data_IF_603979708843
#
_entry.id   IF_603979708843
#
_cell.length_a   1.000
_cell.length_b   1.000
_cell.length_c   1.000
_cell.angle_alpha   90.00
_cell.angle_beta   90.00
_cell.angle_gamma   90.00
#
_symmetry.space_group_name_H-M   'P 1'
#
loop_
_entity.id
_entity.type
_entity.pdbx_description
1 polymer ?
#
# COMPACT_ATOMS: atom_id res chain seq x y z
N UNK A 1 20.07 13.68 -35.08
CA UNK A 1 18.77 13.75 -34.81
C UNK A 1 18.35 11.37 -34.92
N UNK A 2 18.35 11.02 -33.85
CA UNK A 2 18.79 9.55 -33.52
C UNK A 2 17.34 9.32 -32.34
N UNK A 3 16.53 9.07 -33.31
CA UNK A 3 15.25 8.26 -32.71
C UNK A 3 14.89 8.66 -31.28
N UNK A 4 14.06 9.05 -30.99
CA UNK A 4 13.72 9.44 -29.77
C UNK A 4 11.91 8.65 -29.65
N UNK A 5 11.99 7.36 -30.04
CA UNK A 5 10.76 6.56 -29.76
C UNK A 5 10.45 6.76 -28.50
N UNK A 6 9.34 6.85 -27.98
CA UNK A 6 8.21 6.86 -26.71
C UNK A 6 8.68 5.71 -26.18
N UNK A 7 9.05 5.87 -25.20
CA UNK A 7 8.85 4.23 -24.25
C UNK A 7 7.01 3.57 -24.50
N UNK A 8 6.96 2.35 -25.52
CA UNK A 8 5.92 1.96 -25.63
C UNK A 8 4.93 1.93 -24.53
N UNK A 9 3.63 2.53 -24.93
CA UNK A 9 2.32 2.75 -23.85
C UNK A 9 1.58 3.77 -23.92
N UNK A 10 2.20 4.93 -24.85
CA UNK A 10 1.45 6.39 -24.43
C UNK A 10 0.48 6.45 -25.52
N UNK A 11 -0.44 6.28 -25.74
CA UNK A 11 -1.85 6.84 -25.95
C UNK A 11 -2.76 7.80 -24.73
N UNK A 12 -2.15 8.52 -23.78
CA UNK A 12 -3.46 9.58 -23.53
C UNK A 12 -4.12 9.10 -22.32
N UNK A 13 -4.30 7.50 -22.20
CA UNK A 13 -5.12 7.54 -20.53
C UNK A 13 -4.50 7.09 -19.58
N UNK A 14 -4.95 6.71 -18.39
CA UNK A 14 -4.48 5.84 -17.90
C UNK A 14 -4.66 4.23 -17.71
N UNK A 15 -4.17 3.76 -17.20
CA UNK A 15 -4.08 1.88 -17.33
C UNK A 15 -4.82 1.36 -15.97
N UNK A 16 -5.68 2.36 -15.45
CA UNK A 16 -6.83 2.23 -14.32
C UNK A 16 -8.21 1.97 -15.33
N UNK A 17 -8.33 0.75 -15.97
CA UNK A 17 -9.74 0.77 -16.64
C UNK A 17 -10.55 1.21 -15.66
N UNK A 18 -11.58 2.58 -16.09
CA UNK A 18 -12.17 2.90 -15.79
C UNK A 18 -14.05 1.94 -16.04
N UNK A 19 -15.11 1.73 -15.17
CA UNK A 19 -16.32 0.96 -15.76
C UNK A 19 -16.73 1.49 -16.97
N UNK A 20 -16.41 3.03 -17.05
CA UNK A 20 -16.62 4.22 -18.57
C UNK A 20 -15.75 3.37 -19.61
N UNK A 21 -14.49 3.06 -19.53
CA UNK A 21 -13.17 2.38 -20.73
C UNK A 21 -13.73 1.12 -21.51
N UNK A 22 -14.92 0.45 -20.31
CA UNK A 22 -15.66 -0.75 -21.40
C UNK A 22 -16.08 -0.44 -21.98
N UNK A 23 -17.40 0.47 -22.36
CA UNK A 23 -18.51 1.04 -23.04
C UNK A 23 -18.14 1.53 -24.65
N UNK A 24 -16.94 1.18 -24.98
CA UNK A 24 -16.33 1.72 -26.16
C UNK A 24 -16.63 0.28 -27.10
N UNK A 25 -17.91 0.01 -28.21
CA UNK A 25 -17.87 -0.67 -28.63
C UNK A 25 -17.29 -0.31 -30.18
N UNK A 26 -16.89 -0.92 -30.97
CA UNK A 26 -16.44 -0.07 -32.19
C UNK A 26 -15.17 -0.67 -32.85
N UNK A 27 -14.65 -1.37 -32.37
CA UNK A 27 -13.14 -2.06 -32.78
C UNK A 27 -13.00 -4.01 -32.35
N UNK A 28 -13.10 -4.46 -33.34
CA UNK A 28 -13.39 -6.03 -33.44
C UNK A 28 -11.81 -6.81 -32.90
N UNK A 29 -11.07 -5.88 -32.48
CA UNK A 29 -9.75 -6.65 -31.88
C UNK A 29 -9.56 -5.85 -30.41
N UNK A 30 -9.21 -6.80 -29.51
CA UNK A 30 -8.59 -6.58 -28.42
C UNK A 30 -7.54 -5.81 -28.39
N UNK A 31 -7.61 -4.44 -27.83
CA UNK A 31 -6.66 -3.83 -27.81
C UNK A 31 -5.88 -4.94 -26.86
N UNK A 32 -4.49 -4.51 -27.63
CA UNK A 32 -2.81 -5.12 -27.56
C UNK A 32 -2.34 -4.64 -26.66
N UNK A 33 -2.83 -5.15 -24.92
CA UNK A 33 -2.20 -4.63 -23.74
C UNK A 33 -0.61 -5.14 -24.16
N UNK A 34 0.25 -4.37 -24.14
CA UNK A 34 1.51 -4.47 -23.65
C UNK A 34 2.19 -3.82 -22.95
N UNK A 35 2.30 -4.89 -21.68
CA UNK A 35 2.80 -3.95 -19.93
C UNK A 35 3.92 -3.09 -19.89
N UNK A 36 3.36 -1.93 -18.92
CA UNK A 36 4.44 -1.03 -19.44
C UNK A 36 5.77 -1.68 -19.10
N UNK A 37 6.51 -1.20 -19.40
CA UNK A 37 8.19 -1.55 -19.18
C UNK A 37 9.18 0.09 -18.87
N UNK A 38 10.12 -0.46 -17.91
CA UNK A 38 11.16 1.13 -18.14
C UNK A 38 11.90 0.87 -18.68
N UNK A 39 12.13 2.06 -19.12
CA UNK A 39 13.68 2.31 -19.57
C UNK A 39 15.00 1.93 -19.17
N UNK A 40 15.95 1.00 -19.89
CA UNK A 40 17.53 0.91 -19.41
C UNK A 40 18.08 2.19 -19.57
N UNK A 41 18.63 2.35 -18.51
CA UNK A 41 19.17 3.65 -17.84
C UNK A 41 20.47 3.60 -17.17
N UNK A 42 21.62 4.35 -17.11
CA UNK A 42 22.66 4.24 -15.95
C UNK A 42 22.24 5.34 -14.89
N UNK A 43 22.51 4.22 -13.78
CA UNK A 43 21.75 4.34 -12.45
C UNK A 43 23.03 5.41 -11.48
N UNK A 44 22.30 6.62 -11.16
CA UNK A 44 22.67 7.65 -10.64
C UNK A 44 23.16 7.75 -8.76
N UNK A 45 23.78 6.72 -8.46
CA UNK A 45 24.04 6.60 -7.12
C UNK A 45 23.80 7.64 -5.73
N UNK A 46 23.08 7.59 -5.16
CA UNK A 46 23.05 8.76 -3.99
C UNK A 46 23.71 8.38 -2.54
N UNK A 47 25.08 8.15 -2.30
CA UNK A 47 26.12 7.71 -1.79
C UNK A 47 25.93 7.84 -0.26
N UNK A 48 24.99 9.41 -0.11
CA UNK A 48 24.83 9.73 1.69
C UNK A 48 23.66 8.50 1.57
N UNK A 49 22.69 8.12 1.08
CA UNK A 49 21.29 7.50 1.07
C UNK A 49 21.71 5.81 1.09
N UNK A 50 22.78 5.62 0.69
CA UNK A 50 23.39 4.22 0.67
C UNK A 50 23.85 3.90 2.00
N UNK A 51 24.89 4.67 2.60
CA UNK A 51 25.57 4.88 4.01
C UNK A 51 24.63 4.80 4.94
N UNK A 52 23.34 6.02 4.99
CA UNK A 52 22.50 6.37 6.33
C UNK A 52 21.41 4.96 5.92
N UNK A 53 21.30 4.47 4.93
CA UNK A 53 20.78 3.34 4.88
C UNK A 53 20.76 1.94 5.47
N UNK A 54 22.27 2.12 5.15
CA UNK A 54 22.60 0.53 5.58
C UNK A 54 23.69 0.93 6.47
N UNK A 55 23.79 2.26 7.72
CA UNK A 55 23.76 2.29 9.30
C UNK A 55 22.63 2.02 10.00
N UNK A 56 21.60 2.31 9.35
CA UNK A 56 20.05 1.95 10.03
C UNK A 56 19.80 0.85 10.07
N UNK A 57 19.71 -0.09 9.02
CA UNK A 57 19.94 -1.41 8.76
C UNK A 57 20.66 -2.16 9.63
N UNK A 58 21.67 -1.41 10.25
CA UNK A 58 22.57 -2.65 10.98
C UNK A 58 22.19 -2.31 12.66
N UNK A 59 21.90 -0.92 12.46
CA UNK A 59 21.38 -0.43 14.14
C UNK A 59 19.92 -1.40 14.53
N UNK A 60 19.10 -1.60 13.18
CA UNK A 60 18.03 -2.22 13.43
C UNK A 60 17.99 -3.93 13.36
N UNK A 61 19.29 -4.45 13.09
CA UNK A 61 19.76 -6.02 13.49
C UNK A 61 19.84 -5.55 14.95
N UNK A 62 20.91 -5.29 15.14
CA UNK A 62 21.32 -4.83 16.49
C UNK A 62 20.07 -4.71 17.50
N UNK A 63 18.84 -3.91 16.97
CA UNK A 63 17.78 -3.51 18.40
C UNK A 63 16.73 -4.71 17.70
N UNK A 64 16.94 -5.47 16.86
CA UNK A 64 16.55 -7.05 16.75
C UNK A 64 16.79 -7.89 17.60
N UNK A 65 18.22 -8.24 17.72
CA UNK A 65 18.99 -8.69 18.56
C UNK A 65 18.36 -8.58 20.14
N UNK A 66 18.49 -6.97 20.36
CA UNK A 66 18.18 -6.24 21.45
C UNK A 66 16.55 -6.59 22.39
N UNK A 67 15.60 -6.34 21.03
CA UNK A 67 14.41 -7.06 21.38
C UNK A 67 13.89 -8.65 21.63
N UNK A 68 15.02 -9.29 20.79
CA UNK A 68 14.94 -10.90 21.35
C UNK A 68 15.53 -11.12 23.02
N UNK A 69 16.33 -10.58 23.09
CA UNK A 69 17.26 -11.28 24.54
C UNK A 69 17.46 -10.13 25.37
N UNK A 70 17.18 -8.58 25.31
CA UNK A 70 17.67 -8.09 26.45
C UNK A 70 16.91 -7.09 27.09
N UNK A 71 16.11 -6.68 26.04
CA UNK A 71 14.99 -5.36 26.46
C UNK A 71 13.96 -6.13 26.82
N UNK A 72 12.89 -5.00 27.71
CA UNK A 72 12.26 -5.62 28.97
C UNK A 72 10.69 -6.28 28.38
N UNK A 73 10.15 -6.85 28.50
CA UNK A 73 9.11 -7.57 27.72
C UNK A 73 7.86 -5.99 27.46
N UNK A 74 7.85 -5.19 28.70
CA UNK A 74 7.11 -4.12 28.02
C UNK A 74 7.79 -2.83 27.61
N UNK A 75 8.92 -2.95 26.97
CA UNK A 75 9.74 -2.34 26.39
C UNK A 75 9.08 -2.66 24.83
N UNK A 76 9.07 -4.19 24.95
CA UNK A 76 8.78 -5.14 23.41
C UNK A 76 7.28 -4.65 22.85
N UNK A 77 6.57 -4.72 23.68
CA UNK A 77 5.22 -4.45 23.71
C UNK A 77 4.45 -3.18 23.10
N UNK A 78 5.62 -2.22 23.82
CA UNK A 78 5.80 -0.38 23.45
C UNK A 78 6.24 -0.51 22.00
N UNK A 79 7.06 -1.07 21.47
CA UNK A 79 7.87 -1.26 20.10
C UNK A 79 6.53 -2.33 18.72
N UNK A 80 5.89 -3.06 19.85
CA UNK A 80 4.85 -3.53 18.82
C UNK A 80 3.89 -2.44 18.46
N UNK A 81 3.46 -1.61 19.88
CA UNK A 81 2.09 -0.96 19.48
C UNK A 81 2.17 0.57 18.47
N UNK A 82 3.76 0.91 18.67
CA UNK A 82 4.26 1.79 17.50
C UNK A 82 4.79 1.59 16.53
N UNK A 83 4.46 0.00 16.04
CA UNK A 83 4.23 -0.24 15.04
C UNK A 83 3.14 -0.45 14.20
N UNK A 84 2.39 -0.68 15.00
CA UNK A 84 0.92 -0.07 14.73
C UNK A 84 0.45 0.69 14.74
N UNK A 85 0.57 1.53 15.41
CA UNK A 85 0.45 2.67 15.19
C UNK A 85 0.79 3.71 13.75
N UNK A 86 2.58 3.37 13.57
CA UNK A 86 3.06 3.47 12.65
C UNK A 86 1.66 2.79 11.25
N UNK A 87 1.77 1.71 11.08
CA UNK A 87 1.62 1.39 9.86
C UNK A 87 -0.23 1.52 9.73
N UNK A 88 -1.01 2.02 11.14
CA UNK A 88 -2.20 2.74 10.43
C UNK A 88 -2.21 3.88 9.97
N UNK A 89 -1.24 5.21 10.67
CA UNK A 89 -0.87 6.47 10.31
C UNK A 89 -0.63 5.94 8.39
N UNK A 90 0.05 5.23 8.11
CA UNK A 90 0.54 4.86 6.54
C UNK A 90 -1.07 4.23 5.80
N UNK A 91 -1.60 3.01 6.09
CA UNK A 91 -2.76 2.36 5.65
C UNK A 91 -3.62 2.87 5.99
N UNK A 92 -4.66 3.59 6.97
CA UNK A 92 -6.07 4.69 7.36
C UNK A 92 -5.81 5.37 6.88
N UNK A 93 -4.27 6.33 7.25
CA UNK A 93 -3.57 7.56 6.86
C UNK A 93 -4.07 8.22 5.56
N UNK A 94 -2.15 8.09 5.28
CA UNK A 94 -1.79 8.45 4.04
C UNK A 94 -2.41 7.82 2.63
N UNK A 95 -2.79 6.61 2.67
CA UNK A 95 -2.86 5.80 1.82
C UNK A 95 -4.40 6.05 1.48
N UNK A 96 -5.40 5.28 2.18
CA UNK A 96 -6.93 5.13 2.08
C UNK A 96 -7.59 6.48 2.11
N UNK A 97 -7.19 7.20 3.44
CA UNK A 97 -7.93 8.46 3.58
C UNK A 97 -7.21 9.63 2.34
N UNK A 98 -5.95 9.88 2.41
CA UNK A 98 -5.67 11.09 1.81
C UNK A 98 -4.83 11.01 0.18
N UNK A 99 -4.23 9.73 0.39
CA UNK A 99 -4.72 9.18 -1.22
C UNK A 99 -5.15 9.14 -2.41
N UNK A 100 -6.25 7.81 -1.47
CA UNK A 100 -7.58 7.85 -2.16
C UNK A 100 -9.04 8.33 -2.17
N UNK A 101 -9.32 8.81 -0.96
CA UNK A 101 -10.04 9.56 -0.42
C UNK A 101 -11.45 8.57 -0.45
N UNK A 102 -11.04 7.35 0.38
CA UNK A 102 -12.20 5.83 -0.01
C UNK A 102 -12.96 6.05 1.37
N UNK A 103 -12.91 7.32 2.25
CA UNK A 103 -13.40 7.16 3.52
C UNK A 103 -12.98 9.15 3.92
N UNK A 104 -14.14 9.47 4.69
CA UNK A 104 -13.90 11.20 5.37
C UNK A 104 -13.73 10.40 6.43
N UNK A 105 -12.94 11.31 7.22
CA UNK A 105 -12.42 11.67 8.61
C UNK A 105 -12.86 13.22 9.10
N UNK A 106 -13.22 12.71 10.75
CA UNK A 106 -13.61 13.95 11.62
C UNK A 106 -12.30 13.90 12.31
N UNK A 107 -12.24 15.25 12.68
CA UNK A 107 -11.09 16.19 12.83
C UNK A 107 -10.33 15.23 14.10
N UNK A 108 -10.84 14.72 15.05
CA UNK A 108 -9.84 13.67 16.04
C UNK A 108 -8.74 12.90 15.01
N UNK A 109 -9.83 12.19 14.66
CA UNK A 109 -9.25 11.01 13.15
C UNK A 109 -7.96 11.60 12.56
N UNK A 110 -8.16 13.38 12.08
CA UNK A 110 -6.86 13.43 11.15
C UNK A 110 -5.88 13.56 11.85
N UNK A 111 -5.97 14.36 13.02
CA UNK A 111 -5.06 14.55 14.04
C UNK A 111 -4.06 13.47 14.42
N UNK A 112 -4.74 12.21 15.07
CA UNK A 112 -4.35 10.98 14.89
C UNK A 112 -3.70 10.01 14.48
N UNK A 113 -4.04 10.29 12.97
CA UNK A 113 -3.50 9.78 11.60
C UNK A 113 -2.67 10.13 11.12
N UNK A 114 -2.27 11.51 11.48
CA UNK A 114 -0.90 12.72 11.32
C UNK A 114 0.10 12.99 12.31
N UNK A 115 -0.32 12.15 13.37
CA UNK A 115 0.57 12.10 14.46
C UNK A 115 1.56 10.35 14.03
N UNK A 116 0.19 10.01 13.69
CA UNK A 116 0.96 8.45 13.30
C UNK A 116 1.45 8.24 11.97
N UNK A 117 1.07 8.93 11.40
CA UNK A 117 2.13 9.04 10.19
C UNK A 117 3.45 9.37 10.12
N UNK A 118 3.19 10.59 11.12
CA UNK A 118 4.73 11.29 11.59
C UNK A 118 5.81 10.46 11.97
N UNK A 119 5.21 9.61 13.27
CA UNK A 119 5.53 8.60 13.56
C UNK A 119 6.43 7.65 12.51
N UNK A 120 5.69 7.15 11.60
CA UNK A 120 6.55 5.98 10.48
C UNK A 120 7.46 6.63 9.67
N UNK A 121 7.34 8.11 9.66
CA UNK A 121 8.61 8.77 8.35
C UNK A 121 9.11 8.33 7.37
N UNK A 122 8.03 8.03 6.93
CA UNK A 122 7.90 8.18 5.18
C UNK A 122 7.15 9.08 4.63
N UNK A 123 8.23 10.22 4.74
CA UNK A 123 7.86 11.20 4.49
C UNK A 123 6.43 11.89 4.80
N UNK A 124 5.71 13.16 4.82
CA UNK A 124 4.65 13.79 4.99
C UNK A 124 3.75 13.61 4.35
N UNK A 125 2.42 13.63 5.09
CA UNK A 125 1.15 13.25 3.98
C UNK A 125 1.20 13.79 3.01
N UNK A 126 1.32 14.65 2.54
CA UNK A 126 1.23 15.71 1.22
C UNK A 126 2.43 14.91 0.28
N UNK A 127 3.81 14.71 0.36
CA UNK A 127 4.77 14.40 -0.39
C UNK A 127 3.98 12.75 -0.56
N UNK A 128 3.72 12.04 0.38
CA UNK A 128 3.61 10.48 0.25
C UNK A 128 2.51 10.41 -0.77
N UNK A 129 1.23 11.16 -0.69
CA UNK A 129 0.21 10.81 -1.15
C UNK A 129 -0.11 11.17 -2.67
N UNK A 130 1.30 12.17 -3.10
CA UNK A 130 1.63 12.41 -4.44
C UNK A 130 2.32 11.23 -5.01
N UNK A 131 3.20 11.08 -4.82
CA UNK A 131 4.15 10.28 -5.31
C UNK A 131 3.37 8.70 -5.26
N UNK A 132 2.34 8.41 -4.10
CA UNK A 132 1.50 6.99 -4.29
C UNK A 132 0.42 7.20 -5.27
N UNK A 133 0.01 8.84 -5.85
CA UNK A 133 -1.54 9.00 -6.59
C UNK A 133 -0.69 8.86 -8.23
N UNK A 134 0.94 9.28 -8.21
CA UNK A 134 1.64 9.18 -9.30
C UNK A 134 1.80 7.58 -9.74
N UNK A 135 2.35 6.90 -8.44
CA UNK A 135 2.08 5.28 -8.65
C UNK A 135 1.22 4.55 -9.17
N UNK A 136 -0.10 5.15 -8.25
CA UNK A 136 -1.39 4.43 -9.37
C UNK A 136 -1.71 5.23 -10.45
N UNK A 137 -1.14 6.31 -11.19
CA UNK A 137 -1.80 6.61 -12.51
C UNK A 137 -0.84 6.12 -13.41
N UNK A 138 0.30 6.20 -13.02
CA UNK A 138 2.32 5.92 -14.35
C UNK A 138 2.52 4.42 -13.83
N UNK A 139 1.76 3.33 -12.99
CA UNK A 139 1.93 2.22 -12.45
C UNK A 139 2.93 1.41 -13.65
N UNK A 140 4.25 1.04 -13.20
CA UNK A 140 5.20 0.20 -14.27
C UNK A 140 5.63 0.81 -15.00
N UNK A 141 5.74 2.20 -15.15
CA UNK A 141 6.71 3.24 -15.97
C UNK A 141 7.18 4.06 -15.73
N UNK A 142 8.24 4.62 -16.28
CA UNK A 142 9.56 5.37 -15.69
C UNK A 142 9.03 6.90 -14.71
N UNK A 143 7.62 7.07 -14.72
CA UNK A 143 7.09 7.93 -14.12
C UNK A 143 6.37 7.60 -12.92
N UNK A 144 6.43 5.99 -12.36
CA UNK A 144 6.32 5.46 -10.71
C UNK A 144 7.74 5.68 -10.22
N UNK A 145 7.77 5.88 -8.88
CA UNK A 145 8.71 6.42 -7.92
C UNK A 145 9.32 5.09 -7.94
N UNK A 146 8.65 3.70 -7.58
CA UNK A 146 8.79 2.33 -7.23
C UNK A 146 8.86 1.26 -8.79
N UNK A 147 8.70 2.05 -9.39
CA UNK A 147 8.65 0.61 -10.80
C UNK A 147 9.02 -0.31 -10.93
N UNK A 148 8.25 -1.85 -10.32
CA UNK A 148 8.24 -2.64 -10.30
C UNK A 148 9.34 -3.85 -11.27
N UNK A 149 9.06 -3.18 -12.37
CA UNK A 149 9.83 -4.05 -13.71
C UNK A 149 11.57 -3.72 -13.89
N UNK A 150 11.46 -3.05 -12.51
CA UNK A 150 13.46 -2.26 -12.16
C UNK A 150 13.77 -3.55 -11.62
N UNK A 151 12.90 -4.38 -11.10
CA UNK A 151 13.22 -5.70 -10.18
C UNK A 151 13.04 -5.40 -8.75
N UNK A 152 13.07 -6.39 -7.87
CA UNK A 152 11.96 -6.30 -6.53
C UNK A 152 13.16 -5.67 -5.57
N UNK A 153 14.46 -5.53 -5.44
CA UNK A 153 15.37 -4.48 -5.31
C UNK A 153 15.37 -3.47 -4.91
N UNK A 154 15.36 -2.66 -6.37
CA UNK A 154 14.73 -1.35 -7.09
C UNK A 154 13.30 -0.64 -6.44
N UNK A 155 12.02 -1.38 -6.54
CA UNK A 155 10.66 -1.56 -5.80
C UNK A 155 10.85 -1.65 -4.14
N UNK A 156 11.55 -2.48 -3.62
CA UNK A 156 12.10 -2.51 -2.22
C UNK A 156 12.57 -1.48 -1.67
N UNK A 157 13.95 -0.82 -1.83
CA UNK A 157 14.47 0.07 -1.40
C UNK A 157 15.47 1.06 -2.45
N UNK A 158 15.82 0.64 -3.57
CA UNK A 158 16.89 0.86 -4.48
C UNK A 158 16.61 2.01 -4.93
N UNK A 159 15.36 2.26 -5.06
CA UNK A 159 14.49 3.59 -5.73
C UNK A 159 15.19 5.06 -4.78
N UNK A 160 15.10 4.91 -3.12
CA UNK A 160 15.37 5.47 -2.50
C UNK A 160 17.16 5.98 -2.39
N UNK A 161 17.91 5.12 -3.09
CA UNK A 161 19.37 4.86 -3.50
C UNK A 161 20.16 5.23 -4.28
N UNK A 162 19.32 5.85 -5.41
CA UNK A 162 19.24 6.33 -6.82
C UNK A 162 19.02 7.99 -7.24
N UNK A 163 19.29 8.47 -7.85
CA UNK A 163 18.30 10.02 -8.41
C UNK A 163 16.91 9.54 -9.35
N UNK A 164 15.76 10.05 -8.25
CA UNK A 164 14.57 10.04 -9.35
C UNK A 164 14.69 9.92 -11.03
N UNK A 165 13.90 9.33 -11.50
CA UNK A 165 13.79 9.61 -13.57
C UNK A 165 13.22 10.86 -13.46
N UNK A 166 13.64 11.39 -14.23
CA UNK A 166 13.17 12.59 -14.66
C UNK A 166 11.58 12.59 -15.39
N UNK A 167 10.90 11.67 -15.56
CA UNK A 167 9.74 11.84 -15.47
C UNK A 167 8.77 11.31 -14.31
N UNK A 168 9.78 11.08 -13.53
CA UNK A 168 9.03 11.40 -11.72
C UNK A 168 8.76 12.83 -11.50
N UNK A 169 9.55 13.62 -11.99
CA UNK A 169 9.12 14.72 -11.94
C UNK A 169 8.38 15.70 -13.07
N UNK A 170 8.58 15.10 -13.89
CA UNK A 170 7.71 16.15 -15.28
C UNK A 170 6.57 15.33 -14.60
N UNK A 171 5.88 13.76 -14.65
CA UNK A 171 4.05 14.08 -14.64
C UNK A 171 4.04 13.89 -12.93
N UNK A 172 4.89 14.41 -12.05
CA UNK A 172 4.26 14.39 -10.50
C UNK A 172 3.44 16.04 -10.23
N UNK A 173 4.26 16.79 -11.64
CA UNK A 173 3.61 18.53 -11.82
C UNK A 173 1.93 18.21 -12.20
N UNK A 174 1.79 16.89 -12.54
CA UNK A 174 -0.03 16.64 -13.05
C UNK A 174 -0.85 16.35 -12.15
N UNK A 175 0.16 16.11 -10.80
CA UNK A 175 -1.02 15.28 -10.13
C UNK A 175 -1.26 16.50 -9.42
N UNK A 176 -2.81 16.16 -9.20
CA UNK A 176 -3.74 17.48 -8.35
C UNK A 176 -3.56 16.92 -6.62
N UNK A 177 -3.21 17.99 -6.33
CA UNK A 177 -3.12 17.98 -4.56
C UNK A 177 -3.85 18.95 -3.84
N UNK A 178 -4.67 19.47 -4.78
CA UNK A 178 -5.31 20.66 -3.92
C UNK A 178 -5.95 20.97 -2.47
N UNK A 179 -6.67 19.18 -2.72
CA UNK A 179 -7.33 18.95 -1.74
C UNK A 179 -6.45 18.19 -0.34
N UNK A 180 -5.43 18.13 -0.64
CA UNK A 180 -4.20 18.03 0.49
C UNK A 180 -3.49 19.11 0.95
N UNK A 181 -3.39 20.45 0.11
CA UNK A 181 -3.01 21.23 0.26
C UNK A 181 -4.28 22.66 1.27
N UNK A 182 -5.68 22.24 0.95
CA UNK A 182 -6.39 22.67 1.46
C UNK A 182 -6.56 22.46 3.40
N UNK A 183 -6.39 21.17 3.22
CA UNK A 183 -5.95 20.49 4.79
C UNK A 183 -5.22 21.55 5.90
N UNK A 184 -5.74 22.22 6.98
CA UNK A 184 -5.33 22.74 7.73
C UNK A 184 -4.19 22.12 8.11
N UNK A 185 -4.38 20.55 8.89
CA UNK A 185 -3.50 19.32 9.55
C UNK A 185 -2.30 19.44 8.55
N UNK A 186 -2.84 18.86 7.40
CA UNK A 186 -1.79 18.18 6.55
C UNK A 186 -0.64 19.45 6.27
N UNK A 187 -0.85 20.61 6.04
CA UNK A 187 -0.66 21.92 5.96
C UNK A 187 0.47 22.35 7.00
N UNK A 188 0.07 22.16 8.44
CA UNK A 188 0.75 22.03 9.74
C UNK A 188 1.77 20.93 9.88
N UNK A 189 1.59 19.51 9.60
CA UNK A 189 1.99 18.54 9.66
C UNK A 189 3.68 19.22 8.80
N UNK A 190 3.30 19.26 7.33
CA UNK A 190 4.41 19.77 6.09
C UNK A 190 5.31 20.68 6.53
N UNK A 191 4.77 21.96 7.01
CA UNK A 191 5.15 23.13 7.21
C UNK A 191 6.24 22.56 9.02
N UNK A 192 6.23 21.77 9.42
CA UNK A 192 7.25 21.54 11.00
C UNK A 192 7.33 20.33 10.66
N UNK A 193 6.93 19.58 9.64
CA UNK A 193 7.78 18.13 9.65
C UNK A 193 9.08 17.60 10.02
N UNK A 194 10.18 18.30 9.49
CA UNK A 194 11.82 18.30 10.04
C UNK A 194 11.82 18.47 11.72
N UNK A 195 10.83 19.17 12.74
CA UNK A 195 11.18 19.12 13.63
C UNK A 195 10.25 18.24 14.54
N UNK A 196 8.81 18.03 13.89
CA UNK A 196 8.01 16.68 14.62
C UNK A 196 8.29 14.99 14.31
N UNK A 197 9.01 15.00 13.00
CA UNK A 197 9.79 13.71 12.71
C UNK A 197 10.24 13.16 13.68
N UNK A 198 11.44 13.85 13.75
CA UNK A 198 12.88 13.57 15.11
C UNK A 198 12.43 13.69 16.31
N UNK A 199 11.31 13.99 16.60
CA UNK A 199 10.69 14.12 17.88
C UNK A 199 9.67 12.69 18.36
N UNK A 200 8.94 12.72 17.36
CA UNK A 200 7.39 11.78 17.51
C UNK A 200 8.19 10.06 17.19
N UNK A 201 9.31 10.62 15.78
CA UNK A 201 9.67 9.17 15.57
C UNK A 201 11.23 8.39 16.08
N UNK A 202 11.66 9.31 16.96
CA UNK A 202 12.89 8.93 17.66
C UNK A 202 13.09 9.20 19.00
N UNK A 203 12.75 10.23 19.30
CA UNK A 203 12.67 11.29 20.84
C UNK A 203 12.01 10.35 21.68
N UNK A 204 10.74 10.09 21.07
CA UNK A 204 9.35 9.90 22.13
C UNK A 204 9.54 8.57 22.71
N UNK A 205 9.76 7.66 21.64
CA UNK A 205 9.75 6.20 21.32
C UNK A 205 10.84 5.87 22.13
N UNK A 206 12.60 6.46 22.11
CA UNK A 206 13.29 6.37 23.33
C UNK A 206 12.99 6.75 24.47
N UNK A 207 12.88 8.02 24.80
CA UNK A 207 12.15 7.97 26.42
C UNK A 207 11.26 7.53 26.67
N UNK A 208 10.18 8.03 26.38
CA UNK A 208 9.05 6.78 26.52
C UNK A 208 9.87 5.04 27.65
N UNK A 209 10.13 4.40 27.23
CA UNK A 209 10.50 3.17 27.98
C UNK A 209 11.32 3.32 29.49
N UNK A 210 11.89 4.60 29.15
CA UNK A 210 12.43 4.79 30.97
C UNK A 210 11.76 5.30 32.10
N UNK A 211 10.40 5.55 31.72
CA UNK A 211 9.56 5.60 32.72
C UNK A 211 8.86 4.61 33.41
N UNK A 212 9.07 3.39 32.82
CA UNK A 212 9.12 2.12 33.58
C UNK A 212 10.29 1.43 33.87
N UNK A 213 11.70 1.96 33.73
CA UNK A 213 12.80 1.31 34.05
C UNK A 213 14.23 0.66 32.69
N UNK A 214 13.39 1.06 31.60
CA UNK A 214 13.99 0.21 30.93
C UNK A 214 15.57 0.94 30.28
N UNK A 215 16.28 0.69 29.74
CA UNK A 215 17.67 1.62 29.41
C UNK A 215 17.56 2.59 28.32
N UNK A 216 18.09 3.85 28.38
CA UNK A 216 17.94 4.38 27.21
C UNK A 216 18.32 3.96 25.76
N UNK A 217 19.56 2.72 26.03
CA UNK A 217 20.03 2.16 24.57
C UNK A 217 18.80 1.49 24.04
N UNK A 218 18.83 0.41 25.22
CA UNK A 218 18.00 -0.69 24.45
C UNK A 218 16.64 0.47 24.30
N UNK A 219 16.00 1.04 24.48
CA UNK A 219 14.65 2.00 24.21
C UNK A 219 15.11 2.46 22.87
N UNK A 220 16.31 3.06 22.61
CA UNK A 220 16.66 3.63 21.41
C UNK A 220 16.48 2.85 20.18
N UNK A 221 17.50 1.63 20.28
CA UNK A 221 17.56 0.49 19.27
C UNK A 221 16.19 -0.09 19.22
N UNK A 222 15.37 -0.18 19.86
CA UNK A 222 14.19 -1.65 19.81
C UNK A 222 13.31 -0.79 19.40
N UNK A 223 12.85 0.32 20.64
CA UNK A 223 11.44 1.23 19.94
C UNK A 223 11.62 2.33 18.87
N UNK A 224 12.73 2.74 19.02
CA UNK A 224 13.15 4.24 17.60
C UNK A 224 13.77 3.00 16.18
N UNK A 225 14.81 2.35 16.05
CA UNK A 225 15.45 2.12 15.54
C UNK A 225 14.93 0.87 14.84
N UNK A 226 15.20 -0.30 15.58
CA UNK A 226 14.36 -1.73 14.94
C UNK A 226 12.83 -1.58 14.65
N UNK A 227 11.95 -0.60 15.15
CA UNK A 227 10.71 -0.82 14.83
C UNK A 227 10.74 0.38 13.61
N UNK A 228 11.37 1.35 13.49
CA UNK A 228 11.10 1.96 12.25
C UNK A 228 11.71 1.07 10.74
N UNK A 229 13.21 0.67 11.10
CA UNK A 229 13.26 -0.57 9.81
C UNK A 229 12.37 -1.51 9.66
N UNK A 230 11.51 -1.84 10.69
CA UNK A 230 10.62 -3.07 10.11
C UNK A 230 9.13 -2.41 9.44
N UNK A 231 9.43 -1.15 10.38
CA UNK A 231 7.57 -0.77 9.30
C UNK A 231 8.01 -0.31 7.91
N UNK A 232 9.14 0.09 7.86
CA UNK A 232 10.02 0.67 6.72
C UNK A 232 9.72 -0.94 5.54
N UNK A 233 10.34 -1.70 5.73
CA UNK A 233 10.43 -2.93 4.85
C UNK A 233 9.30 -3.92 4.70
N UNK A 234 8.65 -3.75 5.95
CA UNK A 234 6.94 -4.29 5.34
C UNK A 234 6.26 -3.73 4.57
N UNK A 235 6.42 -1.95 4.71
CA UNK A 235 5.85 -0.99 3.85
C UNK A 235 6.20 -1.45 2.53
N UNK A 236 7.55 -1.52 2.47
CA UNK A 236 8.04 -1.85 1.04
C UNK A 236 7.30 -3.13 0.34
N UNK A 237 7.67 -4.05 1.31
CA UNK A 237 6.68 -5.18 0.63
C UNK A 237 6.03 -4.99 -0.36
N UNK A 238 4.72 -3.76 0.11
CA UNK A 238 3.70 -3.97 -1.17
C UNK A 238 4.49 -3.22 -2.38
N UNK A 239 5.39 -2.40 -2.06
CA UNK A 239 6.17 -1.94 -3.21
C UNK A 239 6.72 -3.41 -4.60
N UNK A 240 7.04 -3.83 -3.37
CA UNK A 240 8.15 -4.93 -4.06
C UNK A 240 7.68 -6.54 -4.27
N UNK A 241 7.20 -6.94 -3.47
CA UNK A 241 6.54 -8.72 -3.25
C UNK A 241 4.82 -8.81 -3.97
N UNK A 242 4.18 -7.11 -3.38
CA UNK A 242 3.02 -7.49 -4.10
C UNK A 242 2.58 -7.12 -5.39
N UNK A 243 3.96 -6.47 -6.51
CA UNK A 243 3.69 -6.28 -7.60
C UNK A 243 4.85 -7.71 -8.76
N UNK A 244 5.00 -8.83 -7.68
CA UNK A 244 6.31 -9.95 -8.27
C UNK A 244 5.38 -11.03 -7.97
N UNK A 245 5.03 -11.16 -6.69
CA UNK A 245 5.17 -12.79 -6.62
C UNK A 245 3.73 -12.64 -5.75
N UNK A 246 2.22 -13.60 -6.63
CA UNK A 246 1.07 -13.78 -5.87
C UNK A 246 0.18 -14.15 -7.30
N UNK A 247 -0.93 -14.04 -7.13
CA UNK A 247 -2.15 -14.39 -7.96
C UNK A 247 -2.93 -12.79 -8.50
N UNK A 248 -3.68 -13.10 -9.53
CA UNK A 248 -4.33 -11.88 -9.98
C UNK A 248 -5.76 -12.20 -10.36
N UNK A 249 -6.79 -12.35 -9.16
CA UNK A 249 -8.06 -12.80 -9.72
C UNK A 249 -8.73 -11.65 -9.86
N UNK A 250 -8.03 -10.43 -9.81
CA UNK A 250 -9.19 -9.69 -10.60
C UNK A 250 -8.90 -8.69 -11.69
N UNK A 251 -7.50 -8.71 -12.18
CA UNK A 251 -6.96 -7.95 -13.20
C UNK A 251 -5.65 -8.57 -13.75
N UNK A 252 -5.55 -9.73 -14.54
CA UNK A 252 -4.07 -10.12 -14.72
C UNK A 252 -3.37 -9.33 -15.76
N UNK A 253 -3.56 -8.49 -16.49
CA UNK A 253 -2.96 -7.18 -17.63
C UNK A 253 -2.33 -6.20 -16.42
N UNK A 254 -2.13 -5.76 -14.88
CA UNK A 254 -1.68 -5.41 -14.07
C UNK A 254 -1.01 -5.96 -13.63
N UNK A 255 0.67 -5.83 -13.18
CA UNK A 255 1.55 -6.21 -12.42
C UNK A 255 1.08 -6.48 -10.97
N UNK A 256 0.51 -5.66 -10.14
CA UNK A 256 0.11 -6.17 -8.72
C UNK A 256 -0.84 -7.18 -8.68
N UNK A 257 -0.44 -7.44 -7.65
CA UNK A 257 -0.97 -9.49 -6.87
C UNK A 257 -1.26 -9.31 -5.80
N UNK A 258 -2.36 -10.04 -5.33
CA UNK A 258 -2.38 -10.70 -4.13
C UNK A 258 -1.78 -11.81 -3.32
N UNK A 259 -1.17 -11.38 -2.20
CA UNK A 259 -0.08 -11.73 -1.55
C UNK A 259 -0.89 -11.96 0.08
N UNK A 260 -1.21 -12.91 0.33
CA UNK A 260 -1.93 -13.00 1.77
C UNK A 260 -0.89 -13.27 2.84
N UNK A 261 0.04 -13.74 2.51
CA UNK A 261 1.60 -13.48 3.72
C UNK A 261 1.92 -12.13 4.10
N UNK A 262 1.78 -11.24 3.39
CA UNK A 262 2.08 -10.15 3.15
C UNK A 262 1.24 -9.68 3.57
N UNK A 263 -0.30 -9.36 3.43
CA UNK A 263 -1.55 -8.55 3.95
C UNK A 263 -1.07 -8.86 5.57
N UNK A 264 -0.90 -10.11 6.35
CA UNK A 264 -1.18 -9.92 7.75
C UNK A 264 0.19 -8.97 8.40
N UNK A 265 1.45 -8.83 8.23
CA UNK A 265 2.13 -8.34 8.42
C UNK A 265 1.86 -6.31 8.09
N UNK A 266 1.52 -6.19 6.75
CA UNK A 266 1.10 -4.97 6.06
C UNK A 266 -0.01 -4.68 6.75
N UNK A 267 -1.01 -4.97 7.48
CA UNK A 267 -1.97 -4.66 8.17
C UNK A 267 -2.97 -4.54 7.06
N UNK A 268 -3.37 -5.72 6.10
CA UNK A 268 -4.31 -5.49 5.27
C UNK A 268 -4.33 -4.58 4.10
N UNK A 269 -2.49 -4.55 3.45
CA UNK A 269 -2.03 -4.19 2.13
C UNK A 269 -1.88 -4.69 0.96
N UNK A 270 -2.25 -6.37 1.79
CA UNK A 270 -1.14 -6.79 0.70
C UNK A 270 -2.69 -7.62 -0.07
N UNK A 271 -3.90 -6.93 -0.33
CA UNK A 271 -4.52 -7.70 -1.49
C UNK A 271 -4.14 -6.66 -2.62
N UNK A 272 -3.21 -6.07 -3.16
CA UNK A 272 -2.42 -5.60 -4.10
C UNK A 272 -2.94 -5.29 -5.46
N UNK A 273 -3.92 -6.71 -6.11
CA UNK A 273 -4.83 -6.67 -7.42
C UNK A 273 -5.90 -5.99 -7.06
N UNK A 274 -6.75 -5.78 -6.32
CA UNK A 274 -7.66 -5.64 -5.79
C UNK A 274 -7.37 -4.48 -5.28
N UNK A 275 -6.47 -3.74 -4.68
CA UNK A 275 -6.50 -2.19 -4.41
C UNK A 275 -6.04 -1.73 -5.66
N UNK A 276 -5.02 -2.15 -6.48
CA UNK A 276 -5.22 -1.34 -7.57
C UNK A 276 -6.51 -1.19 -9.29
N UNK A 277 -7.10 -2.14 -9.08
CA UNK A 277 -8.19 -2.63 -9.45
C UNK A 277 -9.44 -1.47 -9.17
N UNK A 278 -9.42 -1.17 -8.13
CA UNK A 278 -10.74 -0.73 -6.87
C UNK A 278 -10.14 0.16 -6.29
N UNK A 279 -8.96 1.46 -6.49
CA UNK A 279 -8.48 2.13 -5.73
C UNK A 279 -9.02 3.19 -4.69
N UNK A 280 -10.42 3.20 -4.78
CA UNK A 280 -11.49 3.77 -4.22
C UNK A 280 -12.18 3.22 -3.18
N UNK A 281 -11.83 1.85 -2.84
CA UNK A 281 -12.25 1.45 -1.28
C UNK A 281 -11.80 1.21 -0.50
N UNK A 282 -12.68 1.11 0.28
CA UNK A 282 -11.75 1.67 1.80
C UNK A 282 -10.71 0.35 2.68
N UNK A 283 -11.46 -0.58 1.67
CA UNK A 283 -11.61 -1.97 2.97
C UNK A 283 -10.19 -2.29 2.22
N UNK A 284 -9.37 -1.98 0.62
CA UNK A 284 -8.19 -2.25 0.15
C UNK A 284 -8.55 -3.85 -0.49
N UNK A 285 -9.74 -4.51 -0.29
CA UNK A 285 -10.19 -5.76 -0.34
C UNK A 285 -11.35 -6.25 -0.83
N UNK A 286 -11.58 -7.53 -1.05
CA UNK A 286 -12.84 -7.73 -1.53
C UNK A 286 -13.29 -8.33 -0.02
N UNK A 287 -12.05 -9.21 0.81
CA UNK A 287 -13.02 -9.83 1.20
C UNK A 287 -13.36 -8.96 3.10
N UNK A 288 -14.36 -9.06 3.61
CA UNK A 288 -15.40 -8.61 4.48
C UNK A 288 -14.65 -8.95 6.24
N UNK A 289 -14.29 -10.24 6.30
CA UNK A 289 -13.50 -10.40 6.96
C UNK A 289 -12.13 -9.78 7.99
N UNK A 290 -11.93 -9.68 9.16
CA UNK A 290 -10.88 -8.89 9.34
C UNK A 290 -9.50 -9.58 9.54
N UNK A 291 -9.64 -10.71 9.78
CA UNK A 291 -8.43 -11.84 9.82
C UNK A 291 -6.80 -11.27 9.45
N UNK A 292 -6.81 -10.92 8.24
CA UNK A 292 -5.76 -10.07 7.59
C UNK A 292 -6.01 -8.71 7.16
N UNK A 293 -6.99 -7.70 7.45
CA UNK A 293 -6.75 -6.24 7.00
C UNK A 293 -7.14 -5.72 8.94
N UNK A 294 -6.25 -5.56 9.80
CA UNK A 294 -6.40 -4.83 10.76
C UNK A 294 -6.68 -3.13 10.05
N UNK A 295 -6.65 -2.86 9.10
CA UNK A 295 -6.83 -1.59 8.77
C UNK A 295 -8.10 -1.17 8.55
N UNK A 296 -8.83 -2.22 8.07
CA UNK A 296 -10.22 -2.01 7.82
C UNK A 296 -10.69 -2.10 9.80
N UNK A 297 -10.67 -2.88 10.10
CA UNK A 297 -11.15 -2.95 11.46
C UNK A 297 -10.95 -1.63 12.49
N UNK A 298 -9.99 -1.12 12.36
CA UNK A 298 -9.58 0.25 12.84
C UNK A 298 -10.57 1.03 11.82
N UNK A 299 -10.71 1.50 10.82
CA UNK A 299 -11.59 2.38 10.02
C UNK A 299 -13.08 1.92 10.43
N UNK A 300 -13.21 0.76 10.34
CA UNK A 300 -14.97 0.19 11.07
C UNK A 300 -15.13 0.88 12.73
N UNK A 301 -13.91 0.59 13.53
CA UNK A 301 -14.05 0.95 15.05
C UNK A 301 -14.85 2.65 14.78
N UNK A 302 -13.59 3.21 14.01
CA UNK A 302 -13.72 4.72 14.06
C UNK A 302 -15.05 5.13 13.37
N UNK A 303 -15.68 4.06 12.61
CA UNK A 303 -17.04 4.56 12.17
C UNK A 303 -17.90 4.67 13.34
N UNK A 304 -17.94 3.45 13.64
CA UNK A 304 -18.78 3.44 14.84
C UNK A 304 -19.05 3.95 16.69
N UNK A 305 -17.86 4.99 16.49
CA UNK A 305 -17.76 5.84 17.53
C UNK A 305 -18.06 7.22 16.80
N UNK A 306 -18.10 7.22 15.62
CA UNK A 306 -18.46 8.67 14.45
C UNK A 306 -16.98 9.13 14.40
N UNK A 307 -16.30 8.82 14.35
CA UNK A 307 -14.96 9.61 13.58
C UNK A 307 -14.37 9.39 12.01
N UNK A 308 -15.04 8.46 11.70
CA UNK A 308 -15.19 7.91 10.47
C UNK A 308 -16.30 8.07 10.13
N UNK A 309 -16.61 8.50 8.16
CA UNK A 309 -17.88 8.33 7.90
C UNK A 309 -17.46 8.39 6.01
N UNK A 310 -18.67 8.28 5.38
CA UNK A 310 -18.46 7.81 4.22
C UNK A 310 -18.05 7.26 3.34
N UNK A 311 -17.73 5.74 4.07
CA UNK A 311 -16.57 4.46 3.90
C UNK A 311 -17.43 4.03 2.09
N UNK A 312 -16.46 4.22 1.58
CA UNK A 312 -16.87 3.65 -0.21
C UNK A 312 -16.29 2.30 -0.03
N UNK A 313 -17.29 1.36 -0.55
CA UNK A 313 -17.06 -0.04 -1.04
C UNK A 313 -17.59 -0.81 -2.70
N UNK A 314 -17.17 -1.26 -3.23
CA UNK A 314 -17.36 -1.76 -4.29
C UNK A 314 -18.35 -2.85 -4.18
N UNK A 315 -19.35 -2.88 -4.84
CA UNK A 315 -20.43 -3.68 -5.06
C UNK A 315 -20.26 -5.15 -5.68
N UNK A 316 -20.58 -6.11 -4.84
CA UNK A 316 -20.39 -7.42 -5.89
C UNK A 316 -19.99 -7.83 -6.82
N UNK A 317 -21.60 -7.20 -7.73
CA UNK A 317 -21.54 -7.23 -8.67
C UNK A 317 -20.62 -6.41 -9.85
N UNK A 318 -20.00 -5.42 -9.50
CA UNK A 318 -18.99 -5.18 -9.97
C UNK A 318 -17.70 -5.50 -9.88
N UNK A 319 -17.59 -6.47 -8.93
CA UNK A 319 -16.28 -7.21 -8.84
C UNK A 319 -16.42 -8.58 -9.40
N UNK A 320 -17.70 -9.40 -9.52
CA UNK A 320 -17.22 -10.40 -10.62
C UNK A 320 -17.40 -10.30 -11.75
N UNK A 321 -18.30 -8.75 -12.58
CA UNK A 321 -17.94 -8.83 -13.94
C UNK A 321 -16.79 -8.40 -13.98
N UNK A 322 -15.74 -8.04 -13.26
CA UNK A 322 -14.03 -7.62 -13.44
C UNK A 322 -12.84 -8.64 -13.45
N UNK A 323 -14.35 -9.44 -12.28
CA UNK A 323 -13.34 -11.26 -12.22
C UNK A 323 -13.66 -11.06 -14.02
N UNK A 324 -14.79 -12.20 -13.94
CA UNK A 324 -14.92 -12.62 -15.39
C UNK A 324 -14.62 -12.20 -16.76
N UNK A 325 -13.94 -10.75 -16.82
CA UNK A 325 -13.80 -9.75 -17.93
C UNK A 325 -12.03 -10.11 -18.02
N UNK A 326 -11.62 -9.88 -16.68
CA UNK A 326 -9.96 -9.54 -16.70
C UNK A 326 -9.03 -10.39 -15.68
N UNK A 327 -9.83 -11.06 -15.03
CA UNK A 327 -9.41 -12.17 -13.81
C UNK A 327 -8.56 -13.25 -14.59
N UNK A 328 -7.48 -13.59 -13.80
CA UNK A 328 -6.36 -14.81 -14.04
C UNK A 328 -7.05 -16.23 -14.01
N UNK A 329 -8.41 -16.19 -13.50
CA UNK A 329 -9.49 -17.73 -13.26
C UNK A 329 -8.87 -17.91 -11.60
N UNK A 330 -7.91 -17.55 -10.73
CA UNK A 330 -8.07 -17.48 -9.46
C UNK A 330 -8.85 -17.07 -7.92
N UNK A 331 -9.71 -16.16 -8.67
CA UNK A 331 -10.82 -15.80 -7.99
C UNK A 331 -11.43 -16.64 -7.19
N UNK A 332 -11.63 -16.67 -5.79
CA UNK A 332 -12.39 -17.95 -5.19
C UNK A 332 -13.93 -17.89 -5.98
N UNK A 333 -14.58 -19.03 -6.52
CA UNK A 333 -15.98 -19.28 -6.70
C UNK A 333 -16.48 -19.69 -5.82
N UNK A 334 -17.81 -18.59 -5.00
CA UNK A 334 -17.99 -18.70 -3.81
C UNK A 334 -19.57 -19.30 -4.51
N UNK A 335 -19.40 -20.25 -3.83
CA UNK A 335 -21.17 -21.28 -4.25
C UNK A 335 -20.89 -22.47 -4.46
N UNK A 336 -22.28 -23.11 -5.89
CA UNK A 336 -22.40 -24.78 -6.32
C UNK A 336 -21.19 -24.50 -7.43
N UNK A 337 -20.76 -23.75 -7.62
CA UNK A 337 -19.53 -23.74 -8.82
C UNK A 337 -17.77 -23.84 -8.20
N UNK A 338 -18.02 -23.85 -6.81
CA UNK A 338 -16.52 -23.60 -6.12
C UNK A 338 -15.75 -24.82 -6.29
N UNK A 339 -14.40 -24.94 -6.13
CA UNK A 339 -13.81 -25.99 -6.02
C UNK A 339 -13.24 -26.41 -5.02
N UNK A 340 -13.54 -26.22 -3.52
CA UNK A 340 -13.81 -26.29 -2.46
C UNK A 340 -15.23 -27.29 -1.75
N UNK A 341 -16.33 -26.96 -2.83
CA UNK A 341 -17.26 -27.64 -2.11
C UNK A 341 -17.37 -29.00 -2.88
N UNK A 342 -17.14 -30.27 -2.25
CA UNK A 342 -17.10 -31.61 -2.37
C UNK A 342 -17.96 -32.28 -3.26
N UNK A 343 -17.87 -32.66 -3.86
CA UNK A 343 -19.07 -33.48 -5.01
C UNK A 343 -19.94 -34.04 -4.29
N UNK A 344 -20.00 -34.51 -2.75
CA UNK A 344 -20.44 -35.28 -2.27
C UNK A 344 -21.82 -34.60 -1.60
N UNK A 345 -21.10 -32.92 -1.60
CA UNK A 345 -22.14 -32.21 -0.90
C UNK A 345 -23.22 -31.42 -1.89
N UNK A 346 -22.34 -31.48 -3.20
CA UNK A 346 -23.47 -31.34 -4.26
C UNK A 346 -24.34 -31.79 -4.51
N UNK A 347 -24.32 -33.64 -4.43
CA UNK A 347 -24.99 -34.40 -4.50
C UNK A 347 -26.23 -34.59 -3.49
N UNK A 348 -25.77 -34.11 -2.57
CA UNK A 348 -26.76 -33.80 -0.91
C UNK A 348 -27.89 -32.33 -1.42
N UNK A 349 -27.42 -31.45 -2.57
CA UNK A 349 -28.63 -30.38 -2.63
C UNK A 349 -30.32 -30.96 -2.90
N UNK A 350 -30.82 -30.43 -2.41
CA UNK A 350 -32.38 -30.57 -3.71
C UNK A 350 -32.30 -29.78 -4.37
N UNK A 351 -32.18 -29.86 -5.82
CA UNK A 351 -32.57 -29.35 -6.91
C UNK A 351 -33.55 -29.30 -7.78
N UNK A 352 -34.21 -28.12 -7.14
CA UNK A 352 -35.96 -27.96 -7.64
C UNK A 352 -36.14 -27.49 -9.17
N UNK A 353 -36.50 -27.92 -10.07
CA UNK A 353 -36.43 -27.43 -11.47
C UNK A 353 -35.22 -27.85 -12.55
N UNK A 354 -34.78 -28.85 -11.86
CA UNK A 354 -33.55 -29.52 -12.70
C UNK A 354 -33.58 -29.67 -14.33
N UNK A 355 -32.84 -29.36 -14.83
CA UNK A 355 -32.46 -29.37 -16.38
C UNK A 355 -32.93 -31.13 -16.96
N UNK A 356 -33.67 -31.15 -17.95
CA UNK A 356 -34.33 -32.23 -18.55
C UNK A 356 -32.72 -33.03 -19.31
N UNK A 357 -32.95 -34.07 -18.64
CA UNK A 357 -31.25 -34.63 -19.19
C UNK A 357 -32.06 -35.31 -20.53
N UNK A 358 -31.86 -34.96 -21.92
CA UNK A 358 -32.78 -35.70 -23.16
C UNK A 358 -31.86 -37.22 -23.64
#
# INVERSE_FOLDING_TARGET
MKDNMPPQGQTGGSWVLYETDAVNEDTDAPPVIVPPSAEKRVWKIVWRNVILMGMLHIGGVYGAYLFLTKAMWTTCAFAVFLYICSGLGITAGAHRLWAHKSYKARLPLRILLTLFNTLAFQDAVIDWARDHRMHHKYSETDADPHNATRGFFFAHVGWLLVRKHPQIKAKGHTIDLSDLKSDPILRFQKKHYLILMPLVCFVLPCYIPTLWGESLWNAYFVCSIFRYVYVLNVTWLVNSAAHLWGIKPYDKNINPVETKPVSLVVLGEGFHNYHHTFPWDYKTAELGNYSLNLTKLFIDTMAAIGWAYDLKTVSTDVIQKRVKRTGDGTHPVWGWDDTEVQQEDKKLAAIINPEKTE
#
